data_IF_841248634458
#
_entry.id   IF_841248634458
#
_cell.length_a   1.000
_cell.length_b   1.000
_cell.length_c   1.000
_cell.angle_alpha   90.00
_cell.angle_beta   90.00
_cell.angle_gamma   90.00
#
_symmetry.space_group_name_H-M   'P 1'
#
loop_
_entity.id
_entity.type
_entity.pdbx_description
1 polymer ?
#
# COMPACT_ATOMS: atom_id res chain seq x y z
N UNK A 1 13.09 2.55 -13.24
CA UNK A 1 12.28 1.11 -12.09
C UNK A 1 11.29 1.88 -11.37
N UNK A 2 10.12 1.98 -11.54
CA UNK A 2 9.49 2.23 -10.98
C UNK A 2 7.66 1.41 -10.81
N UNK A 3 8.05 -0.38 -10.54
CA UNK A 3 7.10 -1.28 -9.81
C UNK A 3 7.21 -1.30 -8.21
N UNK A 4 5.90 -1.68 -8.46
CA UNK A 4 5.56 -1.66 -6.70
C UNK A 4 6.47 -2.75 -6.34
N UNK A 5 7.53 -3.15 -4.90
CA UNK A 5 8.05 -3.99 -4.49
C UNK A 5 7.52 -5.05 -3.57
N UNK A 6 7.49 -6.22 -3.73
CA UNK A 6 6.96 -7.31 -2.90
C UNK A 6 7.98 -7.16 -0.73
N UNK A 7 6.88 -6.79 -0.25
CA UNK A 7 7.29 -7.25 1.38
C UNK A 7 7.29 -7.62 1.53
N UNK A 8 8.45 -8.48 1.35
CA UNK A 8 9.63 -10.32 1.67
C UNK A 8 9.54 -10.63 3.05
N UNK A 9 9.22 -9.49 3.73
CA UNK A 9 9.38 -9.69 5.40
C UNK A 9 8.31 -8.98 6.13
N UNK A 10 7.42 -8.81 5.53
CA UNK A 10 6.30 -8.27 6.12
C UNK A 10 4.86 -8.76 6.61
N UNK A 11 4.57 -9.53 7.33
CA UNK A 11 3.27 -10.18 7.88
C UNK A 11 2.40 -9.02 8.21
N UNK A 12 0.77 -9.27 8.28
CA UNK A 12 -0.22 -8.72 8.66
C UNK A 12 -1.15 -10.35 9.33
N UNK A 13 -1.11 -10.06 10.71
CA UNK A 13 -2.08 -10.99 11.10
C UNK A 13 -3.41 -11.36 10.92
N UNK A 14 -4.26 -10.33 10.48
CA UNK A 14 -5.39 -10.91 10.26
C UNK A 14 -5.45 -11.25 8.12
N UNK A 15 -4.12 -10.92 7.77
CA UNK A 15 -4.49 -11.50 6.65
C UNK A 15 -2.48 -11.86 6.24
N UNK A 16 -2.29 -13.32 7.13
CA UNK A 16 -1.08 -13.56 7.05
C UNK A 16 -0.42 -14.25 5.75
N UNK A 17 -1.72 -14.89 4.94
CA UNK A 17 -0.93 -15.66 3.48
C UNK A 17 -0.84 -14.54 2.76
N UNK A 18 -0.98 -12.96 2.60
CA UNK A 18 -1.53 -11.85 1.30
C UNK A 18 0.16 -11.59 1.04
N UNK A 19 -0.40 -11.29 -0.51
CA UNK A 19 1.12 -10.74 -1.00
C UNK A 19 1.00 -9.44 -1.25
N UNK A 20 1.64 -8.39 -0.02
CA UNK A 20 2.12 -7.23 -0.07
C UNK A 20 3.03 -6.66 -0.67
N UNK A 21 2.56 -5.35 -1.46
CA UNK A 21 3.05 -4.77 -2.09
C UNK A 21 3.26 -3.33 -1.51
N UNK A 22 4.89 -2.76 -1.75
CA UNK A 22 5.35 -1.22 -1.09
C UNK A 22 5.35 -0.66 -2.50
N UNK A 23 5.55 0.87 -2.12
CA UNK A 23 6.01 1.60 -3.34
C UNK A 23 8.07 1.37 -3.17
N UNK A 24 8.43 1.61 -4.41
CA UNK A 24 9.82 1.38 -4.44
C UNK A 24 10.58 2.78 -4.00
N UNK A 25 10.08 3.61 -3.92
CA UNK A 25 10.55 4.69 -3.01
C UNK A 25 10.19 4.93 -1.49
N UNK A 26 9.97 3.93 -0.95
CA UNK A 26 9.84 3.50 0.44
C UNK A 26 11.13 2.81 0.97
N UNK A 27 11.79 3.47 1.81
CA UNK A 27 12.85 3.02 2.53
C UNK A 27 13.28 1.32 2.37
N UNK A 28 14.37 1.11 2.23
CA UNK A 28 14.58 -0.19 1.88
C UNK A 28 14.79 -1.30 4.26
N UNK A 29 15.32 0.04 4.67
CA UNK A 29 15.58 -0.51 5.82
C UNK A 29 14.12 -0.64 7.17
N UNK A 30 13.08 -0.69 6.34
CA UNK A 30 12.11 -1.73 6.94
C UNK A 30 11.46 -0.94 8.02
N UNK A 31 11.84 0.47 8.55
CA UNK A 31 11.43 0.61 9.76
C UNK A 31 10.06 2.42 9.55
N UNK A 32 10.04 2.56 8.66
CA UNK A 32 9.33 4.31 8.24
C UNK A 32 8.45 3.95 7.03
N UNK A 33 7.28 4.35 7.26
CA UNK A 33 5.88 4.92 6.03
C UNK A 33 5.56 4.32 5.22
N UNK A 34 5.70 3.29 5.28
CA UNK A 34 5.45 2.71 3.70
C UNK A 34 3.70 1.85 4.09
N UNK A 35 2.58 2.76 3.14
CA UNK A 35 1.53 2.15 2.99
C UNK A 35 1.47 0.97 1.99
N UNK A 36 1.14 -0.31 2.12
CA UNK A 36 1.43 -1.57 1.56
C UNK A 36 -0.11 -1.79 0.90
N UNK A 37 -0.29 -2.55 -0.11
CA UNK A 37 -1.26 -2.84 -1.28
C UNK A 37 -1.22 -4.31 -1.18
N UNK A 38 -2.22 -5.04 -1.43
CA UNK A 38 -2.77 -6.13 -1.81
C UNK A 38 -4.13 -6.30 -2.25
N UNK A 39 -3.97 -7.38 -3.42
CA UNK A 39 -5.35 -8.07 -4.24
C UNK A 39 -5.51 -8.69 -3.11
N UNK A 40 -7.03 -8.90 -2.69
CA UNK A 40 -7.71 -9.76 -1.71
C UNK A 40 -8.67 -10.71 -2.05
N UNK A 41 -9.00 -10.61 -3.53
CA UNK A 41 -10.31 -11.64 -4.33
C UNK A 41 -11.36 -10.60 -4.68
N UNK A 42 -11.86 -11.05 -5.08
CA UNK A 42 -13.24 -10.04 -5.51
C UNK A 42 -13.54 -8.65 -6.08
N UNK A 43 -12.02 -8.21 -6.78
CA UNK A 43 -11.58 -6.76 -7.43
C UNK A 43 -11.45 -5.75 -6.02
N UNK A 44 -11.08 -6.39 -4.43
CA UNK A 44 -11.28 -5.47 -3.83
C UNK A 44 -9.60 -5.21 -3.63
N UNK A 45 -9.35 -4.28 -3.35
CA UNK A 45 -7.56 -3.82 -2.72
C UNK A 45 -7.66 -3.81 -1.34
N UNK A 46 -6.55 -4.69 -0.70
CA UNK A 46 -6.50 -4.34 0.93
C UNK A 46 -5.49 -3.04 0.68
N UNK A 47 -5.85 -2.20 1.96
CA UNK A 47 -4.44 -1.47 2.39
C UNK A 47 -3.76 -1.21 3.65
N UNK A 48 -2.99 -1.41 4.18
CA UNK A 48 -2.56 -1.43 5.24
C UNK A 48 -1.55 -0.73 5.71
N UNK A 49 -0.64 -0.27 6.93
CA UNK A 49 0.96 0.33 7.11
C UNK A 49 1.56 -0.96 7.23
N UNK A 50 3.31 -0.55 7.59
CA UNK A 50 3.82 -1.48 7.47
C UNK A 50 4.77 -1.44 8.81
N UNK A 51 3.78 -1.15 9.26
CA UNK A 51 4.56 -0.28 10.76
C UNK A 51 4.25 -1.53 12.19
N UNK A 52 2.68 -2.37 12.00
CA UNK A 52 2.18 -2.72 12.98
C UNK A 52 1.45 -4.15 11.91
N UNK A 53 2.19 -4.91 12.38
CA UNK A 53 1.51 -6.40 11.57
C UNK A 53 -0.13 -6.56 12.16
N UNK A 54 -0.48 -5.98 13.20
CA UNK A 54 -1.86 -5.83 14.06
C UNK A 54 -2.78 -5.11 12.82
N UNK A 55 -2.23 -4.29 12.32
CA UNK A 55 -2.60 -3.06 11.84
C UNK A 55 -4.33 -3.60 10.73
N UNK A 56 -5.21 -2.48 11.39
CA UNK A 56 -6.88 -2.64 10.40
C UNK A 56 -6.39 -3.32 8.85
N UNK A 57 -6.85 -3.79 8.22
CA UNK A 57 -6.82 -3.54 6.70
C UNK A 57 -8.04 -3.09 6.12
N UNK A 58 -7.73 -1.88 5.59
CA UNK A 58 -8.57 -1.21 4.74
C UNK A 58 -8.49 -1.90 3.53
N UNK A 59 -10.40 -2.15 3.11
CA UNK A 59 -10.83 -2.56 2.12
C UNK A 59 -11.61 -1.80 1.02
N UNK A 60 -10.58 -1.42 0.00
CA UNK A 60 -11.20 -1.00 -1.04
C UNK A 60 -11.75 -1.37 -2.67
N UNK A 61 -12.30 -1.06 -3.20
CA UNK A 61 -12.93 -1.48 -4.55
C UNK A 61 -11.41 -0.81 -4.96
N UNK A 62 -11.32 -1.86 -6.53
CA UNK A 62 -10.37 -1.43 -7.75
C UNK A 62 -10.64 0.19 -7.96
N UNK A 63 -12.08 0.52 -8.57
CA UNK A 63 -12.54 2.05 -8.90
C UNK A 63 -11.56 2.90 -7.98
N UNK A 64 -11.95 2.54 -6.92
CA UNK A 64 -11.46 3.75 -5.65
C UNK A 64 -10.36 3.76 -5.87
N UNK A 65 -9.51 2.58 -5.90
CA UNK A 65 -7.61 2.63 -6.05
C UNK A 65 -7.54 3.71 -7.01
N UNK A 66 -8.42 3.47 -8.01
CA UNK A 66 -8.06 4.04 -9.61
C UNK A 66 -8.40 5.61 -9.64
N UNK A 67 -9.27 6.10 -9.56
CA UNK A 67 -9.96 7.41 -9.07
C UNK A 67 -8.66 7.96 -7.75
N UNK A 68 -8.04 7.45 -7.43
CA UNK A 68 -6.93 8.10 -6.03
C UNK A 68 -5.73 8.06 -7.08
N UNK A 69 -5.54 6.59 -7.39
CA UNK A 69 -3.69 6.80 -7.83
C UNK A 69 -3.75 7.83 -9.12
N UNK A 70 -5.18 8.21 -10.27
CA UNK A 70 -5.38 9.47 -11.06
C UNK A 70 -5.18 10.57 -10.09
N UNK A 71 -5.99 11.11 -9.48
CA UNK A 71 -5.65 12.14 -8.13
C UNK A 71 -4.02 12.24 -7.67
N UNK A 72 -3.74 11.31 -7.34
CA UNK A 72 -1.99 11.38 -7.25
C UNK A 72 -1.43 11.54 -8.61
N UNK A 73 -1.38 10.88 -9.66
CA UNK A 73 -0.69 11.25 -10.64
C UNK A 73 -0.89 13.15 -11.04
N UNK A 74 -2.01 13.07 -10.95
CA UNK A 74 -2.21 14.87 -11.41
C UNK A 74 -2.00 16.02 -10.42
N UNK A 75 -1.06 15.24 -8.94
CA UNK A 75 -1.02 16.72 -8.12
C UNK A 75 -1.90 16.75 -7.11
N UNK A 76 -3.27 16.20 -7.40
CA UNK A 76 -4.09 16.31 -6.73
C UNK A 76 -3.88 16.38 -4.80
N UNK A 77 -2.74 16.01 -4.43
CA UNK A 77 -3.10 15.99 -3.33
C UNK A 77 -0.75 16.02 -2.62
N UNK A 78 -0.80 16.62 -3.51
CA UNK A 78 0.91 17.31 -3.07
C UNK A 78 0.72 18.32 -1.79
N UNK A 79 -0.02 18.70 -1.60
CA UNK A 79 0.12 19.60 0.02
C UNK A 79 -0.10 18.74 0.77
N UNK A 80 -0.06 17.50 0.90
CA UNK A 80 -0.63 16.37 1.73
C UNK A 80 1.45 15.63 1.91
N UNK A 81 1.88 16.09 0.79
CA UNK A 81 3.39 15.18 1.08
C UNK A 81 4.44 16.28 1.19
N UNK A 82 5.77 15.96 1.06
CA UNK A 82 6.89 16.69 1.16
C UNK A 82 7.61 16.59 -0.14
N UNK A 83 6.96 16.16 -1.28
CA UNK A 83 7.87 16.11 -2.53
C UNK A 83 7.86 17.22 -3.10
#
# INVERSE_FOLDING_TARGET
MNEAIRATHYRNNHLPNTQWVKSPFSDLDHSKDCVLFAELGDGTVGITDSKDPDAPVLRMKRSEISAWVQGAKAGAFDSFTNL
#
